data_IF_501513034990
#
_entry.id   IF_501513034990
#
_cell.length_a   1.000
_cell.length_b   1.000
_cell.length_c   1.000
_cell.angle_alpha   90.00
_cell.angle_beta   90.00
_cell.angle_gamma   90.00
#
_symmetry.space_group_name_H-M   'P 1'
#
loop_
_entity.id
_entity.type
_entity.pdbx_description
1 polymer ?
#
# COMPACT_ATOMS: atom_id res chain seq x y z
N UNK A 1 9.27 -2.17 25.91
CA UNK A 1 8.75 -3.46 25.91
C UNK A 1 8.34 -4.45 27.04
N UNK A 2 8.22 -4.34 27.89
CA UNK A 2 7.83 -5.10 29.09
C UNK A 2 7.48 -6.30 28.93
N UNK A 3 7.25 -6.64 27.51
CA UNK A 3 6.64 -8.31 27.34
C UNK A 3 8.07 -8.78 26.09
N UNK A 4 8.70 -8.32 25.85
CA UNK A 4 10.24 -8.63 25.72
C UNK A 4 11.22 -8.71 26.35
N UNK A 5 11.00 -7.45 27.40
CA UNK A 5 11.75 -7.91 28.75
C UNK A 5 11.40 -7.05 29.84
N UNK A 6 10.87 -7.78 30.64
CA UNK A 6 10.72 -7.98 31.99
C UNK A 6 10.90 -6.82 33.12
N UNK A 7 12.25 -7.16 32.46
CA UNK A 7 13.17 -5.97 33.39
C UNK A 7 13.63 -4.75 33.19
N UNK A 8 13.23 -4.49 31.97
CA UNK A 8 13.29 -2.98 31.28
C UNK A 8 12.34 -2.07 30.39
N UNK A 9 11.83 -1.12 31.06
CA UNK A 9 10.93 -0.39 30.76
C UNK A 9 10.69 0.45 31.93
N UNK A 10 10.23 1.83 32.06
CA UNK A 10 9.17 2.32 33.21
C UNK A 10 8.61 3.23 32.18
N UNK A 11 7.07 3.50 32.80
CA UNK A 11 6.00 3.90 32.17
C UNK A 11 5.41 4.97 33.30
N UNK A 12 5.06 6.07 32.79
CA UNK A 12 4.51 7.47 33.24
C UNK A 12 3.20 6.95 34.12
N UNK A 13 2.89 6.87 35.50
CA UNK A 13 1.44 7.07 36.11
C UNK A 13 1.30 8.05 36.48
N UNK A 14 0.26 8.03 35.76
CA UNK A 14 -0.81 9.54 35.96
C UNK A 14 -1.89 9.51 37.31
N UNK A 15 -1.70 10.16 38.41
CA UNK A 15 -2.68 10.34 39.08
C UNK A 15 -3.18 11.70 38.61
N UNK A 16 -4.58 11.62 38.04
CA UNK A 16 -5.32 12.58 37.58
C UNK A 16 -5.79 13.99 38.58
N UNK A 17 -5.70 15.02 38.34
CA UNK A 17 -6.25 15.88 39.08
C UNK A 17 -7.69 16.70 39.28
N UNK A 18 -8.07 17.04 40.18
CA UNK A 18 -9.24 17.53 39.79
C UNK A 18 -9.74 18.27 39.25
N UNK A 19 -9.14 19.12 38.72
CA UNK A 19 -8.92 20.03 37.38
C UNK A 19 -8.39 19.97 36.26
N UNK A 20 -8.60 19.97 35.07
CA UNK A 20 -8.31 19.77 33.64
C UNK A 20 -6.72 20.28 33.94
N UNK A 21 -5.19 19.63 33.81
CA UNK A 21 -4.08 20.13 33.62
C UNK A 21 -3.44 19.41 32.78
N UNK A 22 -2.20 20.11 32.52
CA UNK A 22 -1.55 19.12 31.72
C UNK A 22 -0.55 18.18 32.77
N UNK A 23 -0.12 16.93 31.95
CA UNK A 23 -0.02 15.25 32.47
C UNK A 23 1.66 15.27 32.25
N UNK A 24 1.87 16.09 31.18
CA UNK A 24 3.31 15.93 30.17
C UNK A 24 3.61 17.29 29.10
N UNK A 25 4.74 17.82 29.18
CA UNK A 25 5.17 18.64 28.73
C UNK A 25 6.83 18.24 28.08
N UNK A 26 6.75 18.18 26.72
CA UNK A 26 8.20 18.31 26.58
C UNK A 26 8.43 19.12 24.57
N UNK A 27 9.75 19.66 24.88
CA UNK A 27 10.24 20.22 23.62
C UNK A 27 11.19 19.28 22.79
N UNK A 28 10.29 19.23 21.39
CA UNK A 28 10.93 18.46 20.66
C UNK A 28 11.82 19.13 19.69
N UNK A 29 13.14 18.88 19.64
CA UNK A 29 14.47 19.59 18.48
C UNK A 29 14.53 19.16 17.29
N UNK A 30 15.34 19.63 16.51
CA UNK A 30 15.93 18.55 15.24
C UNK A 30 14.74 18.08 14.67
N UNK A 31 13.55 19.18 14.37
CA UNK A 31 12.66 18.53 13.35
C UNK A 31 13.08 18.76 12.00
N UNK A 32 12.56 18.46 11.07
CA UNK A 32 12.90 18.84 9.55
C UNK A 32 11.81 19.58 8.92
N UNK A 33 11.87 20.97 8.58
CA UNK A 33 11.06 20.98 8.18
C UNK A 33 10.05 20.68 7.10
N UNK A 34 9.21 21.05 6.96
CA UNK A 34 7.96 21.04 5.75
C UNK A 34 7.65 19.14 5.79
N UNK A 35 7.71 18.37 7.14
CA UNK A 35 7.93 16.91 7.46
C UNK A 35 6.97 16.52 8.03
N UNK A 36 6.25 15.37 7.79
CA UNK A 36 5.32 14.89 8.08
C UNK A 36 6.03 13.85 9.33
N UNK A 37 5.26 14.13 10.56
CA UNK A 37 5.73 12.72 11.94
C UNK A 37 4.56 12.83 12.17
N UNK A 38 4.62 11.21 12.35
CA UNK A 38 4.11 10.37 13.93
C UNK A 38 4.12 10.59 15.19
N UNK A 39 3.32 11.59 15.60
CA UNK A 39 3.33 11.70 17.22
C UNK A 39 2.46 10.64 17.78
N UNK A 40 2.87 9.60 18.43
CA UNK A 40 1.72 8.54 19.19
C UNK A 40 2.61 7.75 20.42
N UNK A 41 1.74 7.35 20.94
CA UNK A 41 2.42 6.80 22.62
C UNK A 41 1.16 5.78 22.84
N UNK A 42 1.58 4.70 23.85
CA UNK A 42 0.73 3.72 24.49
C UNK A 42 -0.29 4.41 25.38
N UNK A 43 -1.16 4.35 25.69
CA UNK A 43 -1.41 4.70 26.69
C UNK A 43 -2.95 3.61 27.43
N UNK A 44 -3.01 3.90 28.67
CA UNK A 44 -3.70 2.74 29.56
C UNK A 44 -4.50 3.55 30.45
N UNK A 45 -5.69 3.25 30.65
CA UNK A 45 -6.45 3.59 31.86
C UNK A 45 -6.19 1.88 32.56
N UNK A 46 -6.15 2.70 34.05
CA UNK A 46 -5.66 1.84 34.74
C UNK A 46 -6.32 1.67 36.55
N UNK A 47 -7.59 2.34 35.88
CA UNK A 47 -8.66 2.36 37.14
C UNK A 47 -9.75 1.57 37.26
N UNK A 48 -9.28 0.32 37.16
CA UNK A 48 -10.58 -1.21 37.56
C UNK A 48 -11.05 -0.70 38.81
N UNK A 49 -12.23 0.04 38.77
CA UNK A 49 -12.90 0.45 39.88
C UNK A 49 -12.55 1.41 40.58
N UNK A 50 -11.75 2.44 40.16
CA UNK A 50 -11.26 3.58 41.10
C UNK A 50 -12.50 4.82 41.32
N UNK A 51 -12.45 5.57 42.36
CA UNK A 51 -13.88 5.90 42.84
C UNK A 51 -14.70 5.57 42.78
N UNK A 52 -15.28 4.17 42.93
CA UNK A 52 -16.37 3.29 43.11
C UNK A 52 -16.98 3.19 44.57
N UNK A 53 -17.94 3.65 45.05
CA UNK A 53 -18.40 2.37 46.11
C UNK A 53 -18.66 0.91 45.80
N UNK A 54 -18.84 0.35 46.94
CA UNK A 54 -18.95 -1.42 47.01
C UNK A 54 -19.48 -1.71 46.36
N UNK A 55 -20.47 -1.07 45.32
CA UNK A 55 -21.54 -1.83 44.15
C UNK A 55 -21.46 -1.58 42.81
N UNK A 56 -19.34 -0.87 42.47
CA UNK A 56 -19.28 -0.21 41.39
C UNK A 56 -19.97 0.99 40.93
N UNK A 57 -20.15 1.29 41.62
CA UNK A 57 -20.66 2.94 41.38
C UNK A 57 -19.66 4.03 41.47
N UNK A 58 -20.12 4.84 40.60
CA UNK A 58 -18.65 6.03 40.29
C UNK A 58 -18.94 7.16 41.32
N UNK A 59 -17.60 7.71 41.26
CA UNK A 59 -17.67 9.03 42.24
C UNK A 59 -19.63 10.10 41.47
N UNK A 60 -20.21 10.32 43.15
CA UNK A 60 -21.48 11.06 42.48
C UNK A 60 -20.97 12.41 42.43
N UNK A 61 -19.63 13.03 42.36
CA UNK A 61 -19.39 14.24 42.02
C UNK A 61 -19.13 14.29 40.84
N UNK A 62 -19.13 13.19 39.81
CA UNK A 62 -18.83 13.29 38.29
C UNK A 62 -19.87 13.21 37.59
N UNK A 63 -19.64 14.71 37.07
CA UNK A 63 -21.34 14.79 36.09
C UNK A 63 -20.70 15.94 34.66
N UNK A 64 -20.22 14.76 33.49
CA UNK A 64 -20.15 15.52 32.29
C UNK A 64 -19.75 14.41 31.30
N UNK A 65 -19.94 14.97 30.16
CA UNK A 65 -19.62 13.67 29.19
C UNK A 65 -18.16 12.78 28.80
N UNK A 66 -17.70 12.93 29.96
CA UNK A 66 -16.40 11.79 30.30
C UNK A 66 -16.63 10.91 31.56
N UNK A 67 -17.78 11.01 31.98
CA UNK A 67 -17.83 9.94 33.27
C UNK A 67 -18.60 8.68 32.42
N UNK A 68 -18.39 8.03 33.29
CA UNK A 68 -18.50 6.78 32.55
C UNK A 68 -18.95 5.70 33.83
N UNK A 69 -20.29 4.93 34.03
CA UNK A 69 -20.70 3.89 34.62
C UNK A 69 -20.33 2.56 34.15
N UNK A 70 -20.24 1.96 34.89
CA UNK A 70 -19.29 0.68 34.87
C UNK A 70 -20.63 -0.12 34.10
N UNK A 71 -21.14 -1.35 33.31
CA UNK A 71 -21.92 -2.20 33.49
C UNK A 71 -21.85 -3.15 33.60
N UNK A 72 -20.90 -3.76 33.99
CA UNK A 72 -20.37 -5.54 34.72
C UNK A 72 -18.70 -5.48 35.63
N UNK A 73 -19.04 -6.78 36.14
CA UNK A 73 -18.04 -6.70 36.80
C UNK A 73 -16.77 -6.87 36.05
N UNK A 74 -15.66 -5.55 36.77
CA UNK A 74 -14.25 -5.52 36.30
C UNK A 74 -14.31 -4.66 35.10
N UNK A 75 -15.73 -3.35 35.04
CA UNK A 75 -15.37 -2.59 34.76
C UNK A 75 -14.91 -1.19 34.47
N UNK A 76 -14.32 -0.10 34.44
CA UNK A 76 -13.46 0.97 35.29
C UNK A 76 -14.83 2.08 35.47
N UNK A 77 -14.82 2.40 36.43
CA UNK A 77 -15.46 2.94 37.43
C UNK A 77 -15.41 4.93 37.28
N UNK A 78 -16.08 6.02 37.07
CA UNK A 78 -16.00 7.52 37.75
C UNK A 78 -15.61 7.61 36.42
N UNK A 79 -14.80 8.48 35.88
CA UNK A 79 -14.62 9.35 35.20
C UNK A 79 -13.48 8.56 34.13
N UNK A 80 -13.09 8.39 33.02
CA UNK A 80 -12.77 8.17 32.00
C UNK A 80 -11.46 9.00 31.53
N UNK A 81 -10.31 8.90 31.81
CA UNK A 81 -9.14 9.52 31.28
C UNK A 81 -9.58 9.89 29.35
N UNK A 82 -9.66 11.21 29.24
CA UNK A 82 -9.54 11.69 27.80
C UNK A 82 -8.76 12.72 27.56
N UNK A 83 -7.93 12.38 26.80
CA UNK A 83 -6.30 13.13 26.54
C UNK A 83 -6.24 13.88 25.06
N UNK A 84 -6.21 14.84 25.08
CA UNK A 84 -5.57 15.53 24.54
C UNK A 84 -3.98 15.62 24.26
N UNK A 85 -3.63 15.66 22.66
CA UNK A 85 -2.00 15.99 22.57
C UNK A 85 -2.66 17.66 21.58
N UNK A 86 -1.82 18.39 22.43
CA UNK A 86 -1.47 19.79 22.02
C UNK A 86 -0.25 19.83 21.67
N UNK A 87 -0.18 20.36 20.43
CA UNK A 87 1.77 21.12 19.36
C UNK A 87 1.58 22.53 20.02
N UNK A 88 2.46 23.49 20.22
CA UNK A 88 2.29 24.85 20.19
C UNK A 88 1.62 25.39 20.63
N UNK A 89 0.53 24.87 21.54
CA UNK A 89 -0.74 25.73 22.26
C UNK A 89 -2.00 25.32 21.17
N UNK A 90 -2.05 24.40 20.40
CA UNK A 90 -2.96 23.95 19.36
C UNK A 90 -3.15 22.60 19.62
N UNK A 91 -4.45 22.33 19.89
CA UNK A 91 -4.92 21.31 20.12
C UNK A 91 -5.05 20.31 18.40
N UNK A 92 -4.46 19.19 18.61
CA UNK A 92 -4.45 18.33 17.13
C UNK A 92 -5.15 17.21 17.56
N UNK A 93 -5.45 16.06 18.94
CA UNK A 93 -5.81 15.54 18.49
C UNK A 93 -6.29 14.57 19.81
N UNK A 94 -7.82 14.19 20.32
CA UNK A 94 -7.98 14.23 21.25
C UNK A 94 -8.65 12.32 21.69
N UNK A 95 -8.07 11.34 22.02
CA UNK A 95 -8.55 10.09 22.53
C UNK A 95 -9.58 10.01 22.23
N UNK A 96 -10.64 10.87 22.83
CA UNK A 96 -11.72 10.01 23.24
C UNK A 96 -11.61 9.75 24.49
N UNK A 97 -12.75 9.30 25.74
CA UNK A 97 -12.62 9.13 26.95
C UNK A 97 -12.15 7.24 26.69
N UNK A 98 -10.47 6.86 27.64
CA UNK A 98 -10.16 5.44 27.46
C UNK A 98 -10.85 4.60 28.52
N UNK A 99 -11.92 3.91 28.11
CA UNK A 99 -12.60 3.10 28.48
C UNK A 99 -11.29 2.09 29.62
N UNK A 100 -12.11 1.40 30.77
CA UNK A 100 -10.67 0.32 31.45
C UNK A 100 -11.03 -1.07 30.36
N UNK A 101 -10.21 -1.44 29.61
CA UNK A 101 -10.13 -2.43 29.06
C UNK A 101 -8.75 -3.39 29.81
N UNK A 102 -8.18 -2.91 30.78
CA UNK A 102 -6.88 -3.78 30.92
C UNK A 102 -5.60 -4.10 29.82
N UNK A 103 -5.93 -3.12 28.96
CA UNK A 103 -5.25 -3.34 27.61
C UNK A 103 -4.35 -2.35 27.47
N UNK A 104 -3.01 -1.89 26.66
CA UNK A 104 -2.59 -0.60 26.67
C UNK A 104 -3.31 -0.51 24.89
N UNK A 105 -3.70 0.92 24.69
CA UNK A 105 -3.87 1.47 23.34
C UNK A 105 -3.00 2.28 22.57
N UNK A 106 -2.62 2.31 21.66
CA UNK A 106 -1.96 3.16 20.81
C UNK A 106 -2.90 4.24 20.48
N UNK A 107 -1.97 6.04 20.25
CA UNK A 107 -2.72 6.89 20.38
C UNK A 107 -2.12 7.61 19.21
N UNK A 108 -2.57 8.72 18.43
CA UNK A 108 -1.87 9.46 18.13
C UNK A 108 -2.14 9.75 16.66
N UNK A 109 -1.65 10.90 16.11
CA UNK A 109 -1.80 11.66 14.67
C UNK A 109 -0.46 11.95 14.15
N UNK A 110 -0.79 12.09 13.04
CA UNK A 110 0.39 12.72 11.78
C UNK A 110 0.30 13.98 12.03
N UNK A 111 1.52 15.16 12.29
CA UNK A 111 1.98 16.81 12.24
C UNK A 111 2.65 16.81 11.08
N UNK A 112 2.53 17.92 10.22
CA UNK A 112 3.14 18.63 9.34
C UNK A 112 4.13 19.82 10.12
N UNK A 113 5.22 19.60 9.84
CA UNK A 113 6.23 21.12 10.30
C UNK A 113 6.51 22.18 9.11
N UNK A 114 5.88 23.45 10.24
CA UNK A 114 6.18 24.56 9.52
C UNK A 114 7.18 24.17 8.25
N UNK A 115 7.15 25.44 7.05
CA UNK A 115 8.45 25.68 6.43
C UNK A 115 9.65 26.03 6.89
N UNK A 116 9.56 26.28 8.21
CA UNK A 116 10.75 26.82 9.00
C UNK A 116 10.74 26.14 10.20
N UNK A 117 9.69 25.77 10.61
CA UNK A 117 9.87 24.91 12.27
C UNK A 117 10.95 23.44 12.15
N UNK A 118 11.79 23.78 13.43
CA UNK A 118 12.82 22.53 13.36
C UNK A 118 12.16 22.33 14.91
N UNK A 119 11.40 22.60 16.11
CA UNK A 119 10.83 22.42 16.90
C UNK A 119 9.97 22.78 17.48
N UNK A 120 9.28 21.48 18.17
CA UNK A 120 7.66 22.28 18.68
C UNK A 120 7.51 21.62 20.12
N UNK A 121 6.77 21.86 20.96
CA UNK A 121 6.08 21.67 22.42
C UNK A 121 5.58 21.05 21.82
N UNK A 122 5.49 19.98 22.48
CA UNK A 122 4.29 18.70 22.38
C UNK A 122 4.08 18.66 24.03
N UNK A 123 2.21 18.52 24.35
CA UNK A 123 1.98 19.00 25.52
C UNK A 123 0.65 17.43 25.50
N UNK A 124 0.34 17.24 26.79
CA UNK A 124 -0.95 16.20 26.80
C UNK A 124 -1.52 16.64 28.11
N UNK A 125 -3.03 16.55 27.68
CA UNK A 125 -3.53 17.24 29.62
C UNK A 125 -4.83 16.21 29.33
N UNK A 126 -5.50 16.11 30.11
CA UNK A 126 -6.55 15.40 30.28
C UNK A 126 -7.61 16.10 30.21
N UNK A 127 -8.72 15.89 29.69
CA UNK A 127 -10.19 16.69 29.35
C UNK A 127 -10.65 16.48 30.77
N UNK A 128 -10.40 15.19 31.10
CA UNK A 128 -11.78 14.92 32.28
C UNK A 128 -10.98 15.34 33.59
N UNK A 129 -12.14 16.16 33.84
CA UNK A 129 -12.46 16.99 35.52
C UNK A 129 -12.09 15.47 36.32
N UNK A 130 -11.52 15.98 37.24
CA UNK A 130 -11.24 15.47 38.58
C UNK A 130 -12.38 14.51 39.48
N UNK A 131 -12.06 13.50 39.54
CA UNK A 131 -12.73 12.67 40.40
C UNK A 131 -12.38 11.09 40.38
N UNK A 132 -13.20 10.40 41.13
CA UNK A 132 -12.41 9.11 41.13
C UNK A 132 -12.48 8.51 39.66
N UNK A 133 -11.14 7.79 39.24
CA UNK A 133 -11.25 7.07 37.98
C UNK A 133 -10.33 7.30 36.47
N UNK A 134 -10.20 8.38 36.68
CA UNK A 134 -9.14 9.09 35.32
C UNK A 134 -7.94 9.08 35.65
N UNK A 135 -7.26 7.59 36.14
CA UNK A 135 -5.84 7.69 36.34
C UNK A 135 -5.88 6.96 34.77
N UNK A 136 -4.35 6.94 34.70
CA UNK A 136 -3.94 6.52 33.34
C UNK A 136 -2.52 6.61 33.26
N UNK A 137 -1.93 5.18 32.17
CA UNK A 137 -0.35 5.18 32.23
C UNK A 137 -0.19 5.20 30.79
N UNK A 138 0.95 6.01 30.97
CA UNK A 138 1.87 6.57 29.62
C UNK A 138 2.88 5.70 29.24
N UNK A 139 2.68 5.27 27.57
CA UNK A 139 4.19 4.67 27.43
C UNK A 139 5.03 4.90 26.10
N UNK A 140 5.96 4.72 25.80
CA UNK A 140 6.81 4.77 24.50
C UNK A 140 6.06 5.86 23.87
N UNK A 141 6.61 7.18 24.00
CA UNK A 141 6.23 8.16 23.19
C UNK A 141 7.12 8.45 22.11
N UNK A 142 6.51 8.30 20.75
CA UNK A 142 7.33 8.64 19.95
C UNK A 142 6.91 9.55 19.12
N UNK A 143 7.97 10.63 18.47
CA UNK A 143 8.03 10.84 16.93
C UNK A 143 9.03 10.88 16.40
N UNK A 144 8.28 10.62 15.38
CA UNK A 144 9.50 9.70 14.12
C UNK A 144 8.44 10.19 13.10
N UNK A 145 9.54 10.43 11.47
CA UNK A 145 9.31 10.62 10.53
C UNK A 145 9.30 9.06 9.49
N UNK A 146 8.14 8.91 8.52
CA UNK A 146 8.69 7.33 7.68
C UNK A 146 9.58 8.45 6.68
N UNK A 147 10.56 7.82 6.20
CA UNK A 147 11.50 7.63 5.30
C UNK A 147 11.02 7.18 3.84
N UNK A 148 11.32 7.70 3.10
CA UNK A 148 10.44 7.55 1.73
C UNK A 148 11.30 6.09 1.43
N UNK A 149 10.96 4.97 0.88
CA UNK A 149 11.56 3.57 0.46
C UNK A 149 12.06 4.20 -1.12
N UNK A 150 13.25 3.48 -1.47
CA UNK A 150 14.03 3.85 -3.03
C UNK A 150 14.29 2.52 -3.36
N UNK A 151 13.73 2.43 -5.31
CA UNK A 151 14.67 1.22 -5.78
C UNK A 151 15.02 1.74 -6.82
N UNK A 152 16.22 1.18 -6.76
CA UNK A 152 17.35 1.44 -8.38
C UNK A 152 17.16 0.60 -9.45
N UNK A 153 16.95 1.26 -10.56
CA UNK A 153 16.99 0.65 -11.25
C UNK A 153 18.41 0.97 -12.26
N UNK A 154 18.53 0.19 -13.00
CA UNK A 154 18.00 -1.31 -13.64
C UNK A 154 18.28 -2.46 -12.93
N UNK A 155 19.67 -2.10 -11.84
CA UNK A 155 19.70 -3.39 -11.22
C UNK A 155 21.09 -2.28 -10.10
N UNK A 156 21.29 -2.79 -8.88
CA UNK A 156 22.06 -2.60 -7.90
C UNK A 156 23.61 -2.62 -8.79
N UNK A 157 24.03 -3.90 -8.97
CA UNK A 157 25.31 -3.43 -10.00
C UNK A 157 24.93 -4.11 -11.46
N UNK A 158 24.87 -2.79 -11.85
CA UNK A 158 24.79 -2.90 -13.99
C UNK A 158 26.25 -2.79 -13.78
N UNK A 159 26.22 -3.40 -15.25
CA UNK A 159 27.56 -3.85 -16.44
C UNK A 159 27.30 -3.43 -17.05
N UNK A 160 28.25 -2.29 -17.90
CA UNK A 160 27.86 -1.63 -18.84
C UNK A 160 29.56 -1.72 -19.56
N UNK A 161 29.05 -1.66 -21.47
CA UNK A 161 30.76 -1.77 -21.53
C UNK A 161 31.16 -0.51 -21.78
N UNK A 162 32.63 -0.77 -22.08
CA UNK A 162 33.28 0.36 -22.27
C UNK A 162 32.52 0.94 -23.32
N UNK A 163 33.06 2.43 -23.42
CA UNK A 163 32.40 3.56 -24.43
C UNK A 163 30.90 3.83 -24.18
N UNK A 164 30.25 3.09 -23.55
CA UNK A 164 28.59 2.90 -23.36
C UNK A 164 28.30 4.17 -22.61
N UNK A 165 26.97 4.23 -22.38
CA UNK A 165 26.15 4.82 -21.34
C UNK A 165 25.22 4.38 -21.02
N UNK A 166 24.45 4.51 -19.87
CA UNK A 166 23.40 3.64 -18.99
C UNK A 166 22.19 4.47 -18.21
N UNK A 167 21.33 4.50 -18.50
CA UNK A 167 20.26 5.05 -18.05
C UNK A 167 19.84 4.70 -16.60
N UNK A 168 20.41 4.96 -15.55
CA UNK A 168 19.81 5.16 -13.57
C UNK A 168 18.51 5.42 -13.62
N UNK A 169 17.85 4.86 -12.67
CA UNK A 169 16.31 5.37 -12.64
C UNK A 169 16.64 4.87 -10.96
N UNK A 170 15.90 5.87 -9.91
CA UNK A 170 15.45 5.30 -8.62
C UNK A 170 13.53 5.68 -8.85
N UNK A 171 13.19 4.62 -7.79
CA UNK A 171 11.89 5.12 -7.93
C UNK A 171 11.60 5.43 -6.57
N UNK A 172 11.25 6.52 -5.91
CA UNK A 172 10.84 7.22 -4.41
C UNK A 172 9.90 6.97 -4.23
N UNK A 173 9.21 6.07 -3.16
CA UNK A 173 8.13 5.75 -2.86
C UNK A 173 7.89 5.98 -1.34
N UNK A 174 6.87 7.05 -1.08
CA UNK A 174 6.43 7.13 0.56
C UNK A 174 5.30 7.01 0.76
N UNK A 175 4.74 7.59 2.08
CA UNK A 175 3.46 7.18 2.66
C UNK A 175 2.64 8.73 1.85
N UNK A 176 3.99 9.47 2.55
CA UNK A 176 3.27 11.48 1.74
C UNK A 176 4.21 12.16 0.68
N UNK A 177 2.99 12.56 0.33
CA UNK A 177 3.49 13.19 -1.20
C UNK A 177 4.22 14.38 -1.26
N UNK A 178 4.81 14.74 -0.15
CA UNK A 178 5.69 16.03 0.08
C UNK A 178 7.47 15.72 -0.21
N UNK A 179 7.81 14.28 -0.08
CA UNK A 179 9.23 13.79 -0.90
C UNK A 179 9.29 14.07 -1.98
N UNK A 180 8.97 15.41 -3.07
CA UNK A 180 9.72 15.86 -3.82
C UNK A 180 10.83 16.22 -4.68
N UNK A 181 11.61 16.40 -3.16
CA UNK A 181 12.89 16.97 -4.06
C UNK A 181 13.86 15.90 -4.18
N UNK A 182 14.88 15.61 -4.83
CA UNK A 182 15.68 14.87 -5.23
C UNK A 182 17.17 15.17 -5.39
N UNK A 183 18.26 14.74 -5.29
CA UNK A 183 19.36 14.82 -5.83
C UNK A 183 20.34 13.02 -6.39
N UNK A 184 20.92 13.10 -7.95
CA UNK A 184 21.73 12.83 -7.45
C UNK A 184 23.01 12.38 -7.02
N UNK A 185 23.96 11.79 -6.52
CA UNK A 185 25.23 11.66 -6.07
C UNK A 185 25.85 10.32 -6.64
N UNK A 186 27.46 11.03 -7.19
CA UNK A 186 28.54 9.90 -7.53
C UNK A 186 29.48 10.10 -6.64
N UNK A 187 29.69 8.61 -6.21
CA UNK A 187 31.08 8.29 -5.48
C UNK A 187 32.48 7.39 -6.30
N UNK A 188 33.10 7.75 -6.20
CA UNK A 188 34.45 7.26 -7.05
C UNK A 188 35.46 6.50 -6.07
N UNK A 189 35.28 6.27 -4.85
CA UNK A 189 36.03 5.65 -3.92
C UNK A 189 35.41 4.74 -2.81
N UNK A 190 34.31 4.11 -3.58
CA UNK A 190 33.79 2.89 -3.21
C UNK A 190 32.55 3.31 -2.15
N UNK A 191 32.21 4.40 -1.59
CA UNK A 191 30.88 4.91 -0.98
C UNK A 191 31.04 5.77 0.13
N UNK A 192 32.84 6.30 0.31
CA UNK A 192 33.42 7.04 1.48
C UNK A 192 32.69 8.64 1.47
N UNK A 193 33.40 9.12 -0.31
CA UNK A 193 32.98 10.47 -0.27
C UNK A 193 31.69 10.38 -1.31
N UNK A 194 30.73 11.24 -1.18
CA UNK A 194 29.80 11.65 -1.83
C UNK A 194 29.32 12.91 -2.82
N UNK A 195 29.12 13.43 -3.77
CA UNK A 195 29.65 14.39 -4.51
C UNK A 195 28.43 14.63 -5.25
N UNK A 196 27.70 15.44 -4.97
CA UNK A 196 26.24 16.04 -5.84
C UNK A 196 27.07 16.28 -7.31
N UNK A 197 26.11 15.18 -8.18
CA UNK A 197 26.42 15.60 -9.50
C UNK A 197 25.61 16.64 -10.15
N UNK A 198 26.31 17.69 -10.85
CA UNK A 198 25.77 18.86 -11.20
C UNK A 198 24.42 18.59 -12.48
N UNK A 199 23.69 19.91 -12.23
CA UNK A 199 22.37 19.32 -12.84
C UNK A 199 21.60 17.83 -12.91
N UNK A 200 21.81 17.24 -12.08
CA UNK A 200 20.91 15.98 -11.50
C UNK A 200 20.17 16.25 -10.14
N UNK A 201 19.63 17.45 -10.13
CA UNK A 201 18.76 17.76 -9.07
C UNK A 201 17.32 17.89 -9.72
N UNK A 202 16.37 17.50 -9.41
CA UNK A 202 14.90 17.98 -9.61
C UNK A 202 13.98 17.62 -8.74
N UNK A 203 12.81 18.51 -8.81
CA UNK A 203 11.57 18.20 -8.10
C UNK A 203 10.59 16.69 -9.23
N UNK A 204 10.61 15.88 -7.81
CA UNK A 204 9.35 15.08 -8.70
C UNK A 204 7.82 15.18 -8.40
N UNK A 205 7.29 14.90 -9.23
CA UNK A 205 5.70 14.38 -9.00
C UNK A 205 5.34 13.24 -8.55
N UNK A 206 4.94 13.11 -7.26
CA UNK A 206 4.42 11.96 -6.77
C UNK A 206 2.83 11.18 -7.16
N UNK A 207 2.60 10.55 -7.57
CA UNK A 207 1.41 10.19 -7.55
C UNK A 207 1.09 9.10 -6.90
N UNK A 208 0.03 8.63 -6.34
CA UNK A 208 -0.99 7.66 -5.92
C UNK A 208 -0.77 6.48 -6.57
N UNK A 209 -0.32 5.30 -5.98
CA UNK A 209 -0.27 3.91 -6.98
C UNK A 209 -1.01 2.83 -6.21
N UNK A 210 -2.28 3.34 -4.90
CA UNK A 210 -2.91 2.35 -4.83
C UNK A 210 -2.81 2.25 -2.84
N UNK A 211 -1.55 1.99 -2.99
CA UNK A 211 -0.71 1.95 -1.81
C UNK A 211 -0.17 2.90 -0.91
N UNK A 212 0.97 3.82 -1.53
CA UNK A 212 1.77 4.65 -1.54
C UNK A 212 1.83 5.89 -2.88
N UNK A 213 2.49 7.23 -2.54
CA UNK A 213 3.21 8.06 -3.65
C UNK A 213 4.58 8.02 -3.97
N UNK A 214 4.41 7.61 -5.20
CA UNK A 214 5.82 7.42 -6.08
C UNK A 214 6.42 8.31 -7.33
N UNK A 215 7.06 8.25 -7.62
CA UNK A 215 7.80 9.07 -8.52
C UNK A 215 9.13 8.35 -9.01
N UNK A 216 9.39 8.65 -10.35
CA UNK A 216 10.50 8.08 -10.85
C UNK A 216 11.44 8.82 -11.41
N UNK A 217 12.84 9.44 -10.76
CA UNK A 217 14.42 10.24 -10.86
C UNK A 217 14.73 9.26 -12.03
N UNK A 218 15.75 9.72 -13.29
CA UNK A 218 16.35 9.57 -14.23
C UNK A 218 17.76 10.30 -13.88
N UNK A 219 18.63 9.51 -14.37
CA UNK A 219 19.99 10.28 -14.41
C UNK A 219 20.87 9.46 -15.58
N UNK A 220 21.46 10.05 -16.60
CA UNK A 220 22.51 9.39 -17.72
C UNK A 220 23.56 10.22 -17.56
N UNK A 221 24.42 9.38 -17.13
CA UNK A 221 26.47 9.94 -17.62
C UNK A 221 26.47 10.65 -18.81
N UNK A 222 26.23 12.32 -18.67
CA UNK A 222 26.89 12.81 -20.19
C UNK A 222 28.07 12.43 -21.14
N UNK A 223 28.55 11.36 -19.90
CA UNK A 223 30.03 11.01 -21.20
C UNK A 223 30.39 10.25 -21.33
N UNK A 224 30.19 9.21 -21.98
CA UNK A 224 30.41 7.31 -21.79
C UNK A 224 31.70 7.18 -20.88
N UNK A 225 31.04 5.76 -20.34
CA UNK A 225 31.72 5.09 -19.16
C UNK A 225 33.11 5.09 -20.18
N UNK A 226 33.98 4.78 -18.64
CA UNK A 226 35.59 4.12 -19.11
C UNK A 226 35.64 2.73 -18.20
N UNK A 227 36.22 2.02 -18.43
CA UNK A 227 36.55 0.97 -17.79
C UNK A 227 38.15 1.10 -16.85
N UNK A 228 38.46 2.15 -16.98
CA UNK A 228 39.79 2.52 -16.05
C UNK A 228 39.54 3.38 -15.09
N UNK A 229 38.41 4.35 -15.63
CA UNK A 229 37.83 5.84 -14.87
C UNK A 229 36.67 5.49 -13.83
N UNK A 230 35.89 4.64 -14.49
CA UNK A 230 34.63 4.49 -13.95
C UNK A 230 33.89 3.21 -13.34
N UNK A 231 35.16 1.82 -13.88
CA UNK A 231 34.68 0.64 -12.95
C UNK A 231 34.40 0.94 -11.70
N UNK A 232 33.47 0.67 -10.76
CA UNK A 232 33.37 0.75 -9.08
C UNK A 232 32.93 1.82 -8.98
N UNK A 233 32.75 3.03 -9.86
CA UNK A 233 31.54 4.32 -9.30
C UNK A 233 30.57 3.42 -8.43
N UNK A 234 30.00 4.38 -8.00
CA UNK A 234 28.54 4.18 -6.88
C UNK A 234 28.04 5.53 -7.20
N UNK A 235 26.42 4.93 -7.05
CA UNK A 235 25.39 6.18 -7.48
C UNK A 235 24.52 5.71 -6.51
N UNK A 236 23.53 7.60 -6.06
CA UNK A 236 22.25 7.38 -5.35
C UNK A 236 21.97 8.25 -5.37
N UNK A 237 20.88 8.50 -4.90
CA UNK A 237 19.32 9.38 -5.04
C UNK A 237 19.45 9.54 -3.43
N UNK A 238 19.54 10.87 -3.10
CA UNK A 238 19.06 11.25 -1.67
C UNK A 238 17.59 12.65 -1.97
N UNK A 239 16.90 11.93 -1.31
CA UNK A 239 15.15 12.79 -1.32
C UNK A 239 14.91 13.39 -0.32
N UNK A 240 14.38 14.49 -0.74
CA UNK A 240 13.61 15.35 0.59
C UNK A 240 12.80 16.40 0.06
N UNK A 241 11.88 16.55 1.89
CA UNK A 241 10.67 17.37 1.42
C UNK A 241 11.04 18.98 0.85
N UNK A 242 12.09 19.30 1.18
CA UNK A 242 12.49 20.64 0.63
C UNK A 242 13.61 20.66 -0.03
N UNK A 243 13.87 21.48 -0.95
CA UNK A 243 16.19 21.84 -1.06
C UNK A 243 16.53 22.20 -0.21
N UNK A 244 15.83 23.12 0.84
CA UNK A 244 17.08 23.21 2.00
C UNK A 244 16.89 21.86 2.66
N UNK A 245 16.41 20.60 2.84
CA UNK A 245 16.49 19.64 3.50
C UNK A 245 17.39 18.81 2.64
N UNK A 246 17.69 18.35 1.60
CA UNK A 246 18.40 18.10 0.80
C UNK A 246 20.02 18.18 1.12
N UNK A 247 20.42 19.65 1.51
CA UNK A 247 21.82 19.40 2.31
C UNK A 247 21.83 19.36 4.13
N UNK A 248 20.72 18.95 4.26
CA UNK A 248 20.51 18.46 5.22
C UNK A 248 20.80 16.91 6.13
N UNK A 249 21.66 16.47 6.47
CA UNK A 249 21.77 14.68 6.14
C UNK A 249 20.87 14.12 7.49
N UNK A 250 20.50 15.11 8.64
CA UNK A 250 19.27 14.50 9.52
C UNK A 250 17.62 15.04 8.80
N UNK A 251 18.09 15.43 7.74
CA UNK A 251 16.34 15.86 6.71
C UNK A 251 16.27 15.53 5.67
N UNK A 252 17.76 14.36 4.65
CA UNK A 252 17.60 14.24 3.83
C UNK A 252 17.84 12.40 4.27
N UNK A 253 17.12 11.79 3.09
CA UNK A 253 17.14 10.17 3.17
C UNK A 253 17.64 9.84 1.71
N UNK A 254 18.47 8.47 1.88
CA UNK A 254 18.71 7.66 0.77
C UNK A 254 18.80 6.19 1.27
N UNK A 255 18.82 5.70 0.70
CA UNK A 255 18.54 3.93 0.78
C UNK A 255 20.19 3.45 0.81
N UNK A 256 19.92 2.33 1.89
CA UNK A 256 21.37 1.82 2.55
C UNK A 256 21.81 0.85 1.09
N UNK A 257 21.05 0.93 0.08
CA UNK A 257 21.76 -0.04 -0.86
C UNK A 257 22.40 1.31 -2.14
N UNK A 258 23.23 0.95 -2.77
CA UNK A 258 24.01 1.78 -3.73
C UNK A 258 24.23 0.98 -4.92
N UNK A 259 23.87 1.71 -5.82
CA UNK A 259 24.17 1.13 -7.45
C UNK A 259 25.62 1.62 -7.51
N UNK A 260 26.15 0.02 -7.82
CA UNK A 260 27.85 -0.11 -8.44
C UNK A 260 28.05 -0.70 -9.56
N UNK A 261 28.61 0.38 -10.33
CA UNK A 261 28.59 -0.11 -11.56
C UNK A 261 29.65 -0.75 -11.87
N UNK A 262 29.72 -1.47 -12.73
CA UNK A 262 30.81 -2.59 -13.28
C UNK A 262 30.78 -1.88 -14.78
N UNK A 263 32.03 -1.46 -15.35
CA UNK A 263 32.56 -0.95 -17.01
C UNK A 263 33.10 -2.06 -17.02
N UNK A 264 33.27 -2.91 -18.14
CA UNK A 264 34.09 -4.22 -18.71
C UNK A 264 33.93 -3.64 -19.94
N UNK A 265 35.13 -4.26 -20.41
CA UNK A 265 35.28 -4.31 -22.29
C UNK A 265 34.71 -5.50 -22.82
N UNK A 266 33.80 -4.97 -23.75
CA UNK A 266 32.65 -5.56 -24.29
C UNK A 266 33.37 -6.11 -25.96
N UNK A 267 33.54 -7.40 -26.19
CA UNK A 267 33.97 -7.61 -27.85
C UNK A 267 32.12 -7.17 -28.48
N UNK A 268 32.50 -7.89 -30.23
CA UNK A 268 31.88 -8.04 -30.62
C UNK A 268 30.34 -8.27 -30.46
N UNK A 269 29.31 -7.88 -29.41
CA UNK A 269 28.06 -8.65 -28.72
C UNK A 269 27.02 -9.05 -29.74
N UNK A 270 26.88 -10.36 -30.08
CA UNK A 270 26.12 -10.71 -30.77
C UNK A 270 24.38 -10.87 -30.04
N UNK A 271 23.84 -9.31 -30.52
CA UNK A 271 22.57 -8.99 -29.66
C UNK A 271 21.51 -9.95 -29.63
N UNK A 272 20.68 -10.18 -28.34
CA UNK A 272 20.37 -11.64 -28.01
C UNK A 272 18.92 -11.05 -28.98
N UNK A 273 18.14 -12.39 -29.51
CA UNK A 273 16.90 -12.07 -30.20
C UNK A 273 15.72 -13.07 -29.27
N UNK A 274 14.73 -11.66 -29.12
CA UNK A 274 13.26 -12.29 -28.69
C UNK A 274 12.75 -13.57 -29.99
N UNK A 275 12.52 -14.57 -29.41
CA UNK A 275 11.96 -16.34 -30.12
C UNK A 275 10.30 -15.80 -29.99
N UNK A 276 9.57 -15.45 -29.04
CA UNK A 276 8.62 -15.48 -29.08
C UNK A 276 8.16 -14.34 -27.27
N UNK A 277 7.02 -14.13 -27.91
CA UNK A 277 6.12 -13.11 -26.92
C UNK A 277 5.00 -13.54 -26.94
N UNK A 278 4.44 -13.70 -25.80
CA UNK A 278 2.69 -13.91 -25.85
C UNK A 278 2.34 -13.44 -24.60
N UNK A 279 0.92 -13.17 -24.50
CA UNK A 279 0.24 -13.09 -23.48
C UNK A 279 -0.96 -13.45 -23.16
N UNK A 280 -1.67 -13.98 -22.04
CA UNK A 280 -3.11 -14.22 -21.64
C UNK A 280 -3.81 -13.97 -20.89
N UNK A 281 -5.30 -13.65 -20.71
CA UNK A 281 -6.28 -13.11 -19.58
C UNK A 281 -6.05 -14.31 -18.45
N UNK A 282 -4.83 -14.21 -17.57
CA UNK A 282 -5.41 -15.29 -16.48
C UNK A 282 -5.89 -14.31 -15.01
N UNK A 283 -6.97 -14.73 -14.47
CA UNK A 283 -7.61 -14.16 -13.45
C UNK A 283 -8.11 -12.94 -13.53
N UNK A 284 -8.69 -12.26 -14.96
CA UNK A 284 -8.61 -10.75 -15.06
C UNK A 284 -7.73 -10.19 -14.90
N UNK A 285 -6.27 -10.68 -15.24
CA UNK A 285 -4.74 -10.05 -14.98
C UNK A 285 -3.90 -10.47 -16.01
N UNK A 286 -3.60 -9.39 -16.75
CA UNK A 286 -2.31 -9.70 -17.69
C UNK A 286 -1.25 -10.78 -17.44
N UNK A 287 -1.41 -12.02 -18.01
CA UNK A 287 -0.25 -12.55 -17.87
C UNK A 287 0.94 -12.58 -19.18
N UNK A 288 2.33 -12.45 -19.29
CA UNK A 288 2.76 -11.80 -20.35
C UNK A 288 3.94 -13.62 -20.11
N UNK A 289 4.44 -13.62 -21.21
CA UNK A 289 5.87 -14.37 -21.17
C UNK A 289 6.14 -14.25 -22.81
N UNK A 290 7.66 -14.60 -22.40
CA UNK A 290 8.55 -14.06 -23.58
C UNK A 290 9.88 -15.26 -23.53
N UNK A 291 10.40 -15.40 -24.29
CA UNK A 291 11.27 -16.41 -24.43
C UNK A 291 12.83 -16.25 -25.11
N UNK A 292 13.60 -16.01 -25.17
CA UNK A 292 14.89 -15.41 -25.87
C UNK A 292 15.95 -16.06 -26.19
N UNK A 293 17.12 -15.93 -27.18
CA UNK A 293 18.10 -16.92 -27.35
C UNK A 293 19.39 -15.37 -27.30
N UNK A 294 20.91 -16.46 -27.33
CA UNK A 294 21.79 -15.78 -27.28
C UNK A 294 21.93 -14.38 -26.04
N UNK A 295 21.63 -14.73 -25.27
CA UNK A 295 21.74 -13.43 -24.17
C UNK A 295 23.32 -13.84 -23.60
N UNK A 296 24.15 -12.71 -24.18
CA UNK A 296 25.88 -12.90 -23.80
C UNK A 296 25.79 -12.04 -22.92
N UNK A 297 25.03 -11.12 -22.31
CA UNK A 297 25.40 -9.76 -21.58
C UNK A 297 23.46 -9.42 -20.74
N UNK A 298 23.98 -8.77 -20.03
CA UNK A 298 22.39 -8.23 -19.24
C UNK A 298 21.41 -7.58 -19.95
N UNK A 299 20.28 -7.69 -20.35
CA UNK A 299 19.00 -7.41 -20.79
C UNK A 299 17.69 -6.91 -20.04
N UNK A 300 17.76 -5.71 -20.20
CA UNK A 300 16.42 -4.85 -19.79
C UNK A 300 15.45 -5.17 -20.53
N UNK A 301 13.91 -5.89 -19.83
CA UNK A 301 12.97 -5.67 -20.49
C UNK A 301 11.77 -4.94 -19.86
N UNK A 302 11.72 -3.78 -20.43
CA UNK A 302 10.80 -2.80 -20.42
C UNK A 302 9.47 -3.33 -20.99
N UNK A 303 7.95 -3.40 -20.11
CA UNK A 303 7.33 -3.72 -20.49
C UNK A 303 6.10 -2.72 -20.65
N UNK A 304 5.83 -2.93 -21.80
CA UNK A 304 4.92 -1.67 -22.05
C UNK A 304 3.45 -1.51 -22.52
N UNK A 305 2.87 -1.16 -22.11
CA UNK A 305 1.19 -1.08 -22.29
C UNK A 305 0.79 0.42 -22.75
N UNK A 306 -0.33 0.21 -23.70
CA UNK A 306 -0.89 1.03 -24.65
C UNK A 306 -2.50 0.87 -24.09
N UNK A 307 -3.18 1.81 -24.30
CA UNK A 307 -5.01 1.40 -24.38
C UNK A 307 -5.42 1.31 -26.28
N UNK A 308 -4.71 2.42 -27.41
CA UNK A 308 -5.08 2.28 -28.17
C UNK A 308 -4.04 1.52 -29.74
N UNK A 309 -3.28 1.34 -29.43
CA UNK A 309 -1.83 -0.08 -29.70
C UNK A 309 -1.26 1.03 -30.25
N UNK A 310 -1.20 2.13 -29.96
CA UNK A 310 -0.06 3.47 -30.67
C UNK A 310 1.13 4.06 -29.55
N UNK A 311 0.13 4.60 -28.52
CA UNK A 311 0.88 4.99 -27.35
C UNK A 311 0.94 4.37 -26.12
N UNK A 312 2.21 4.25 -26.20
CA UNK A 312 3.02 2.96 -25.02
C UNK A 312 3.51 3.73 -24.15
N UNK A 313 3.35 2.91 -22.86
CA UNK A 313 3.64 4.02 -21.51
C UNK A 313 4.51 2.48 -20.76
N UNK A 314 5.38 2.51 -20.25
CA UNK A 314 6.71 1.43 -19.37
C UNK A 314 5.90 1.26 -18.27
N UNK A 315 5.14 0.02 -18.32
CA UNK A 315 4.40 -0.57 -16.69
C UNK A 315 5.40 -1.22 -15.72
N UNK A 316 6.54 -1.83 -16.26
CA UNK A 316 7.25 -2.67 -15.22
C UNK A 316 8.69 -2.71 -16.32
N UNK A 317 9.66 -2.89 -15.18
CA UNK A 317 11.33 -3.42 -15.83
C UNK A 317 11.44 -5.09 -15.51
N UNK A 318 11.48 -5.59 -16.10
CA UNK A 318 12.19 -7.18 -16.07
C UNK A 318 13.78 -7.64 -16.70
N UNK A 319 14.73 -7.94 -15.62
CA UNK A 319 15.85 -8.03 -15.97
C UNK A 319 16.30 -8.74 -16.20
N UNK A 320 16.98 -9.39 -17.20
CA UNK A 320 17.54 -10.70 -17.76
C UNK A 320 17.74 -11.54 -16.26
N UNK A 321 18.00 -13.05 -16.27
CA UNK A 321 18.54 -13.49 -15.19
C UNK A 321 20.18 -14.28 -15.08
N UNK A 322 21.12 -13.56 -16.42
CA UNK A 322 22.26 -13.42 -16.31
C UNK A 322 22.55 -14.84 -16.11
N UNK A 323 21.83 -15.89 -16.76
CA UNK A 323 22.26 -17.09 -16.85
C UNK A 323 22.59 -17.21 -18.76
N UNK A 324 24.07 -17.17 -18.37
CA UNK A 324 24.49 -17.09 -20.15
C UNK A 324 24.56 -18.45 -20.81
N UNK A 325 24.93 -19.29 -19.68
CA UNK A 325 25.07 -20.77 -20.32
C UNK A 325 23.89 -21.33 -20.78
N UNK A 326 22.79 -20.52 -20.62
CA UNK A 326 21.50 -21.37 -21.24
C UNK A 326 21.05 -20.82 -22.61
N UNK A 327 21.16 -21.72 -24.00
CA UNK A 327 20.68 -21.19 -25.10
C UNK A 327 19.53 -20.81 -25.43
N UNK A 328 18.64 -20.29 -24.33
CA UNK A 328 17.30 -19.94 -24.32
C UNK A 328 16.97 -19.28 -22.38
N UNK A 329 16.30 -18.34 -22.63
CA UNK A 329 15.91 -18.19 -21.29
C UNK A 329 14.16 -17.59 -21.14
N UNK A 330 13.99 -18.05 -20.83
CA UNK A 330 12.49 -17.84 -20.42
C UNK A 330 11.74 -17.14 -19.33
N UNK A 331 10.82 -15.86 -19.78
CA UNK A 331 10.29 -14.78 -18.92
C UNK A 331 9.07 -14.71 -18.50
N UNK A 332 8.15 -14.05 -17.41
CA UNK A 332 7.34 -14.26 -17.30
C UNK A 332 6.72 -12.56 -16.71
N UNK A 333 6.20 -11.87 -16.61
CA UNK A 333 5.21 -10.88 -15.93
C UNK A 333 3.82 -11.27 -15.86
N UNK A 334 3.05 -10.52 -14.91
CA UNK A 334 1.59 -10.42 -14.51
C UNK A 334 1.99 -9.50 -13.82
N UNK A 335 0.54 -8.41 -14.52
CA UNK A 335 0.55 -7.30 -14.24
C UNK A 335 -0.22 -7.57 -12.81
N UNK A 336 -0.16 -6.17 -12.23
CA UNK A 336 -0.97 -6.51 -10.96
C UNK A 336 -2.80 -6.01 -10.66
N UNK A 337 -2.69 -4.72 -11.57
CA UNK A 337 -4.06 -4.25 -12.10
C UNK A 337 -4.93 -5.34 -12.88
N UNK A 338 -6.29 -5.12 -12.61
CA UNK A 338 -7.61 -6.49 -13.39
C UNK A 338 -6.84 -5.45 -14.90
N UNK A 339 -7.48 -6.49 -15.97
CA UNK A 339 -7.94 -6.29 -16.92
C UNK A 339 -8.84 -6.05 -17.44
N UNK A 340 -9.53 -4.56 -17.43
CA UNK A 340 -10.47 -3.78 -17.44
C UNK A 340 -11.06 -3.85 -18.83
N UNK A 341 -10.32 -3.21 -19.39
CA UNK A 341 -10.21 -3.12 -21.00
C UNK A 341 -9.62 -3.81 -21.88
N UNK A 342 -10.04 -3.66 -23.41
CA UNK A 342 -9.07 -4.18 -24.39
C UNK A 342 -7.73 -3.12 -24.52
N UNK A 343 -6.70 -4.17 -24.22
CA UNK A 343 -5.41 -3.65 -23.64
C UNK A 343 -4.04 -4.09 -24.75
N UNK A 344 -3.01 -3.34 -25.15
CA UNK A 344 -2.61 -3.95 -25.86
C UNK A 344 -0.74 -3.91 -24.99
N UNK A 345 0.18 -5.03 -25.27
CA UNK A 345 1.34 -4.71 -25.02
C UNK A 345 2.21 -5.18 -25.85
N UNK A 346 3.65 -4.88 -25.48
CA UNK A 346 5.19 -5.36 -26.38
C UNK A 346 5.66 -4.48 -24.99
N UNK A 347 7.44 -5.72 -25.59
CA UNK A 347 8.11 -5.51 -24.74
C UNK A 347 9.40 -4.86 -25.38
N UNK A 348 10.23 -4.18 -25.03
CA UNK A 348 10.71 -3.35 -25.42
C UNK A 348 12.38 -3.81 -24.78
N UNK A 349 13.00 -4.37 -25.36
CA UNK A 349 14.41 -4.41 -25.08
C UNK A 349 15.54 -3.94 -25.14
N UNK A 350 16.45 -4.02 -23.93
CA UNK A 350 17.46 -2.68 -23.42
C UNK A 350 18.96 -3.37 -23.31
N UNK A 351 19.02 -3.47 -24.69
CA UNK A 351 21.56 -3.85 -24.75
C UNK A 351 21.82 -2.96 -22.98
N UNK A 352 22.93 -3.76 -23.21
CA UNK A 352 24.05 -3.03 -22.22
C UNK A 352 24.13 -1.91 -22.69
N UNK A 353 24.71 -1.90 -24.13
CA UNK A 353 25.04 -0.85 -25.15
C UNK A 353 24.31 0.33 -25.29
N UNK A 354 22.81 0.14 -25.25
CA UNK A 354 21.95 1.00 -25.47
C UNK A 354 20.90 0.99 -26.91
N UNK A 355 21.52 -0.30 -27.27
CA UNK A 355 20.51 -0.86 -28.51
C UNK A 355 19.01 -1.52 -28.43
N UNK A 356 18.00 -1.40 -28.84
CA UNK A 356 16.76 -1.01 -28.37
C UNK A 356 16.13 -2.17 -29.40
N UNK A 357 15.42 -2.64 -29.37
CA UNK A 357 14.70 -3.86 -30.08
C UNK A 357 13.21 -3.98 -29.14
N UNK A 358 11.84 -4.18 -30.05
CA UNK A 358 11.22 -4.40 -29.96
C UNK A 358 10.26 -5.69 -30.12
N UNK A 359 9.48 -6.22 -29.31
CA UNK A 359 8.52 -7.11 -29.73
C UNK A 359 7.24 -7.18 -30.75
N UNK A 360 6.76 -7.95 -31.46
CA UNK A 360 5.71 -7.57 -31.80
C UNK A 360 4.48 -7.10 -30.67
N UNK A 361 3.22 -6.41 -31.00
CA UNK A 361 2.25 -6.24 -30.08
C UNK A 361 1.31 -6.92 -30.10
N UNK A 362 1.10 -7.18 -28.85
CA UNK A 362 -0.18 -8.26 -28.59
C UNK A 362 -1.17 -7.64 -27.98
N UNK A 363 -2.37 -7.86 -28.17
CA UNK A 363 -4.00 -7.33 -27.53
C UNK A 363 -4.21 -8.42 -26.99
N UNK A 364 -4.63 -8.14 -25.50
CA UNK A 364 -5.42 -8.80 -25.01
C UNK A 364 -6.57 -8.34 -24.23
N UNK A 365 -8.13 -9.15 -23.90
CA UNK A 365 -9.09 -8.23 -23.34
C UNK A 365 -9.32 -8.90 -22.39
N UNK A 366 -10.41 -8.33 -21.46
CA UNK A 366 -11.08 -8.98 -20.16
C UNK A 366 -11.43 -10.29 -20.62
N UNK A 367 -12.09 -11.24 -19.49
CA UNK A 367 -12.93 -12.18 -19.89
C UNK A 367 -14.25 -11.52 -19.90
N UNK A 368 -15.01 -12.10 -20.93
CA UNK A 368 -16.30 -11.44 -21.39
C UNK A 368 -17.06 -12.53 -20.71
N UNK A 369 -17.99 -11.77 -19.13
CA UNK A 369 -18.65 -12.91 -18.77
C UNK A 369 -20.13 -12.66 -19.62
N UNK A 370 -20.56 -14.20 -19.97
CA UNK A 370 -21.39 -14.15 -20.97
C UNK A 370 -23.05 -13.77 -20.21
N UNK A 371 -23.02 -13.79 -19.04
CA UNK A 371 -24.04 -13.77 -17.12
C UNK A 371 -23.23 -12.99 -16.40
N UNK A 372 -24.13 -12.08 -15.61
CA UNK A 372 -23.29 -11.44 -14.84
C UNK A 372 -24.95 -11.26 -13.74
N UNK A 373 -24.87 -11.69 -12.25
CA UNK A 373 -25.67 -11.13 -11.48
C UNK A 373 -25.52 -9.87 -11.39
N UNK A 374 -27.25 -9.18 -11.46
CA UNK A 374 -26.93 -7.43 -10.83
C UNK A 374 -27.67 -7.61 -9.67
N UNK A 375 -28.77 -7.96 -9.09
CA UNK A 375 -29.10 -8.16 -7.96
C UNK A 375 -29.93 -9.32 -7.85
N UNK A 376 -30.33 -9.51 -6.37
CA UNK A 376 -31.67 -10.44 -5.83
C UNK A 376 -32.13 -10.03 -4.71
N UNK A 377 -33.50 -10.10 -4.46
CA UNK A 377 -34.01 -9.63 -3.30
C UNK A 377 -33.97 -10.73 -2.13
N UNK A 378 -33.17 -10.46 -1.20
CA UNK A 378 -33.31 -11.22 -0.30
C UNK A 378 -33.34 -10.76 1.06
N UNK A 379 -33.49 -11.41 1.77
CA UNK A 379 -34.20 -12.14 1.86
C UNK A 379 -35.54 -12.66 1.03
N UNK A 380 -36.20 -13.75 0.81
CA UNK A 380 -37.34 -13.99 -0.19
C UNK A 380 -38.23 -15.30 0.37
N UNK A 381 -39.24 -14.99 0.18
CA UNK A 381 -40.39 -15.69 0.95
C UNK A 381 -41.13 -16.36 -0.19
N UNK A 382 -42.34 -15.89 -0.96
CA UNK A 382 -42.99 -16.69 -1.98
C UNK A 382 -42.19 -16.78 -3.33
N UNK A 383 -41.82 -16.23 -3.71
CA UNK A 383 -40.33 -16.09 -4.71
C UNK A 383 -39.46 -15.57 -4.33
N UNK A 384 -38.29 -16.47 -5.55
CA UNK A 384 -36.93 -15.49 -5.53
C UNK A 384 -37.11 -14.86 -6.81
N UNK A 385 -36.69 -13.71 -6.73
CA UNK A 385 -36.64 -12.86 -7.67
C UNK A 385 -35.10 -12.11 -7.65
N UNK A 386 -34.75 -12.01 -9.03
CA UNK A 386 -33.03 -11.70 -9.08
C UNK A 386 -33.45 -11.15 -10.63
N UNK A 387 -31.88 -10.45 -10.92
CA UNK A 387 -31.52 -9.35 -12.03
C UNK A 387 -30.33 -10.04 -12.32
N UNK A 388 -30.43 -10.77 -13.53
CA UNK A 388 -29.24 -10.93 -14.78
C UNK A 388 -28.52 -9.90 -16.00
N UNK A 389 -27.46 -9.51 -16.20
CA UNK A 389 -27.53 -9.11 -17.38
C UNK A 389 -26.71 -10.29 -18.35
N UNK A 390 -27.43 -10.01 -19.40
CA UNK A 390 -26.71 -11.20 -20.28
C UNK A 390 -26.26 -10.43 -21.37
N UNK A 391 -24.95 -10.89 -22.32
CA UNK A 391 -24.41 -10.43 -23.09
C UNK A 391 -24.77 -10.74 -24.52
N UNK A 392 -25.78 -11.66 -25.13
CA UNK A 392 -26.70 -12.31 -25.83
C UNK A 392 -27.63 -13.38 -25.19
N UNK A 393 -28.55 -12.95 -26.19
CA UNK A 393 -30.08 -14.03 -26.43
C UNK A 393 -30.03 -15.29 -26.08
N UNK A 394 -30.53 -15.68 -25.01
CA UNK A 394 -30.59 -17.39 -24.99
C UNK A 394 -30.65 -18.10 -23.75
N UNK A 395 -30.59 -18.70 -23.68
CA UNK A 395 -31.48 -19.29 -22.20
C UNK A 395 -30.66 -19.38 -20.81
N UNK A 396 -31.08 -19.07 -19.54
CA UNK A 396 -30.59 -19.42 -18.30
C UNK A 396 -31.08 -20.70 -17.78
N UNK A 397 -30.78 -21.58 -17.14
CA UNK A 397 -31.19 -22.74 -16.27
C UNK A 397 -30.65 -21.83 -15.06
N UNK A 398 -31.75 -21.61 -13.91
CA UNK A 398 -31.31 -20.76 -12.56
C UNK A 398 -32.14 -22.20 -11.62
N UNK A 399 -31.36 -22.48 -10.92
CA UNK A 399 -31.62 -23.31 -9.74
C UNK A 399 -31.50 -22.66 -7.97
N UNK A 400 -32.27 -23.59 -7.15
CA UNK A 400 -31.97 -23.24 -5.75
C UNK A 400 -32.16 -24.43 -5.04
N UNK A 401 -30.67 -24.32 -4.54
CA UNK A 401 -30.06 -25.37 -4.11
C UNK A 401 -30.11 -25.42 -2.28
N UNK A 402 -30.57 -26.44 -1.67
CA UNK A 402 -30.07 -26.13 -0.15
C UNK A 402 -28.59 -26.80 0.16
N UNK A 403 -28.02 -26.55 1.47
CA UNK A 403 -26.98 -26.65 1.99
C UNK A 403 -26.20 -27.71 1.55
N UNK A 404 -26.69 -28.86 1.58
CA UNK A 404 -26.18 -30.23 0.90
C UNK A 404 -25.42 -29.97 -0.66
N UNK A 405 -26.43 -28.49 -1.47
CA UNK A 405 -25.94 -28.61 -2.78
C UNK A 405 -26.75 -29.72 -3.28
N UNK A 406 -27.79 -30.67 -3.00
CA UNK A 406 -29.30 -30.93 -3.37
C UNK A 406 -30.10 -29.13 -3.91
N UNK A 407 -30.22 -29.85 -5.57
CA UNK A 407 -31.48 -28.49 -6.44
C UNK A 407 -32.94 -29.20 -5.62
N UNK A 408 -33.39 -28.06 -5.16
CA UNK A 408 -34.83 -28.45 -4.84
C UNK A 408 -35.90 -27.39 -5.92
N UNK A 409 -35.12 -27.13 -6.09
CA UNK A 409 -36.48 -26.13 -7.47
C UNK A 409 -35.38 -25.55 -8.83
N UNK A 410 -36.05 -25.80 -9.63
CA UNK A 410 -35.26 -25.10 -11.09
C UNK A 410 -35.82 -24.37 -11.75
N UNK A 411 -35.97 -24.03 -13.11
CA UNK A 411 -36.47 -23.07 -13.80
C UNK A 411 -35.74 -22.78 -14.84
N UNK A 412 -35.67 -22.65 -15.88
CA UNK A 412 -35.11 -22.29 -17.44
C UNK A 412 -36.15 -21.00 -17.63
N UNK A 413 -34.90 -19.88 -18.23
CA UNK A 413 -35.85 -18.88 -18.78
C UNK A 413 -35.09 -18.36 -20.21
N UNK A 414 -36.03 -18.00 -20.93
CA UNK A 414 -35.26 -17.23 -21.78
C UNK A 414 -34.91 -15.72 -21.96
N UNK A 415 -33.92 -15.39 -22.17
CA UNK A 415 -33.27 -14.08 -21.42
C UNK A 415 -33.04 -13.40 -23.26
N UNK A 416 -32.71 -12.25 -23.27
CA UNK A 416 -32.16 -10.81 -24.34
C UNK A 416 -31.12 -10.73 -23.73
N UNK A 417 -30.37 -10.22 -24.55
CA UNK A 417 -29.04 -9.43 -24.39
C UNK A 417 -29.71 -8.03 -23.30
N UNK A 418 -28.99 -7.52 -22.44
CA UNK A 418 -29.30 -6.78 -21.50
C UNK A 418 -29.42 -7.59 -20.16
N UNK A 419 -30.62 -6.65 -19.05
CA UNK A 419 -30.92 -6.70 -18.25
C UNK A 419 -32.05 -7.29 -18.10
N UNK A 420 -32.35 -8.44 -17.75
CA UNK A 420 -33.37 -9.87 -17.32
C UNK A 420 -33.41 -9.49 -15.91
N UNK A 421 -35.10 -9.85 -15.61
CA UNK A 421 -35.88 -9.66 -14.40
C UNK A 421 -36.41 -11.11 -14.53
N UNK A 422 -35.72 -12.26 -13.83
CA UNK A 422 -35.68 -13.10 -13.40
C UNK A 422 -37.07 -13.94 -12.78
N UNK A 423 -38.03 -14.84 -12.21
CA UNK A 423 -38.58 -14.98 -11.28
C UNK A 423 -39.14 -16.50 -11.08
N UNK A 424 -38.20 -17.13 -9.66
CA UNK A 424 -38.53 -18.85 -9.37
C UNK A 424 -39.82 -18.43 -8.58
N UNK A 425 -41.04 -18.97 -8.93
CA UNK A 425 -42.26 -19.01 -7.69
C UNK A 425 -42.10 -20.51 -7.27
N UNK A 426 -43.36 -20.72 -6.56
CA UNK A 426 -43.78 -21.88 -5.78
C UNK A 426 -42.68 -21.74 -4.72
N UNK A 427 -42.14 -20.71 -3.75
CA UNK A 427 -40.75 -20.88 -3.09
C UNK A 427 -41.32 -20.94 -1.83
N UNK A 428 -42.87 -20.53 -1.25
CA UNK A 428 -43.60 -21.16 -0.65
C UNK A 428 -43.54 -22.34 0.51
N UNK A 429 -43.34 -23.09 -0.12
CA UNK A 429 -43.55 -24.60 0.66
C UNK A 429 -41.52 -25.18 0.67
N UNK A 430 -40.77 -24.07 0.85
CA UNK A 430 -39.39 -24.20 1.48
C UNK A 430 -39.41 -23.70 2.91
N UNK A 431 -38.70 -24.74 3.73
CA UNK A 431 -38.53 -24.24 4.92
C UNK A 431 -37.52 -22.19 5.12
N UNK A 432 -37.34 -21.96 6.20
CA UNK A 432 -37.05 -20.96 6.44
C UNK A 432 -35.66 -21.46 6.71
N UNK A 433 -34.37 -20.61 6.11
CA UNK A 433 -32.99 -21.39 6.28
C UNK A 433 -32.44 -20.52 4.97
N UNK A 434 -31.03 -20.80 4.94
CA UNK A 434 -29.70 -20.65 3.86
C UNK A 434 -30.07 -21.71 3.20
N UNK A 435 -30.32 -20.86 1.23
CA UNK A 435 -29.97 -21.90 0.02
C UNK A 435 -28.79 -21.36 -0.49
N UNK A 436 -28.81 -22.00 -1.90
CA UNK A 436 -27.88 -21.22 -2.73
C UNK A 436 -28.85 -21.05 -4.37
N UNK A 437 -28.84 -20.06 -4.75
CA UNK A 437 -28.65 -19.74 -6.13
C UNK A 437 -27.89 -19.88 -7.05
N UNK A 438 -28.09 -20.85 -8.08
CA UNK A 438 -26.87 -20.82 -8.96
C UNK A 438 -27.70 -20.88 -10.30
N UNK A 439 -27.27 -20.22 -10.91
CA UNK A 439 -27.39 -19.41 -12.69
C UNK A 439 -26.86 -19.87 -13.50
N UNK A 440 -26.99 -20.39 -14.84
CA UNK A 440 -26.06 -20.34 -15.47
C UNK A 440 -26.58 -20.73 -16.94
N UNK A 441 -25.71 -19.96 -17.49
CA UNK A 441 -26.07 -19.70 -19.25
C UNK A 441 -24.98 -20.21 -20.13
N UNK A 442 -24.53 -20.37 -21.02
CA UNK A 442 -23.93 -20.32 -22.24
C UNK A 442 -22.43 -20.98 -21.62
N UNK A 443 -22.07 -21.42 -20.40
CA UNK A 443 -20.75 -22.23 -20.03
C UNK A 443 -20.59 -21.37 -18.62
N UNK A 444 -21.51 -19.55 -18.58
CA UNK A 444 -21.17 -19.17 -17.28
C UNK A 444 -22.08 -19.43 -16.21
N UNK A 445 -21.52 -19.78 -15.34
CA UNK A 445 -21.91 -20.10 -14.23
C UNK A 445 -21.94 -19.36 -12.98
N UNK A 446 -23.16 -18.51 -12.37
CA UNK A 446 -23.09 -17.68 -11.30
C UNK A 446 -24.09 -18.56 -9.42
N UNK A 447 -23.29 -18.13 -9.04
CA UNK A 447 -24.00 -18.69 -7.48
C UNK A 447 -23.67 -17.56 -5.89
N UNK A 448 -24.92 -17.65 -5.52
CA UNK A 448 -25.17 -16.55 -4.53
C UNK A 448 -25.58 -17.09 -3.29
N UNK A 449 -25.27 -16.85 -2.58
CA UNK A 449 -26.00 -17.28 -1.35
C UNK A 449 -27.41 -16.71 -1.01
N UNK A 450 -28.49 -16.82 -0.46
CA UNK A 450 -29.76 -16.45 -0.01
C UNK A 450 -29.96 -17.28 0.90
N UNK A 451 -31.43 -16.27 1.20
CA UNK A 451 -32.12 -16.50 2.81
C UNK A 451 -33.46 -16.68 2.36
N UNK A 452 -34.27 -17.69 2.98
CA UNK A 452 -35.35 -18.10 2.78
C UNK A 452 -35.80 -17.44 4.33
N UNK A 453 -37.17 -17.23 4.44
CA UNK A 453 -37.75 -15.92 5.05
C UNK A 453 -39.21 -15.92 5.07
N UNK A 454 -40.17 -16.92 5.76
CA UNK A 454 -41.41 -16.33 5.51
C UNK A 454 -42.25 -15.38 6.10
N UNK A 455 -42.57 -15.13 6.01
CA UNK A 455 -43.55 -13.27 6.78
C UNK A 455 -44.57 -14.68 7.88
#
# INVERSE_FOLDING_TARGET
>A
DTVANPNAGYMLVINAAYRIDSAFQQTISGLCPNTYYEISCWMRNICSKCGCDSNGKGATNSSGPTFYIPTGPGDSSGVAPNITFEVDGIDYFTTGNLLYSGQWVKKGFTFLTGAAQTSFTLKYFNNAPGGGGNDWALDDITVATCSPNMKYGPIYNPIVCDSNVILLSDTIRSFFNNYTQYKWQRSTDGGTIWNDIAGATGVGSPVWNGTAWEYVTLYTEPVAFTQMINNGDMYRVVAATTVANLSNPNCSFTDPLRIRLRVISCGPILSAKLISFSGRNANDKATLQWTTTGETEPIDFAIEKSSNGTDFNQISLVNSYNDYASERNTYMFTELNQLINKTYYRIKMISQNGHITYSRIIQLSPKQELLTLLSVINPFSNQLSFEVSSMKTGTVKAEILDQTGKVIRKKEFAIIEGVNMLVIDKTDLLSNGVYFLRAESAGTLIQKKILKQNN
#
